data_IF_703525383572
#
_entry.id   IF_703525383572
#
_cell.length_a   1.000
_cell.length_b   1.000
_cell.length_c   1.000
_cell.angle_alpha   90.00
_cell.angle_beta   90.00
_cell.angle_gamma   90.00
#
_symmetry.space_group_name_H-M   'P 1'
#
loop_
_entity.id
_entity.type
_entity.pdbx_description
1 polymer ?
#
# COMPACT_ATOMS: atom_id res chain seq x y z
N UNK A 1 21.10 50.34 -22.95
CA UNK A 1 21.70 49.28 -23.05
C UNK A 1 22.68 48.72 -22.34
N UNK A 2 23.03 47.41 -21.41
CA UNK A 2 21.99 46.65 -21.11
C UNK A 2 22.53 46.01 -19.24
N UNK A 3 21.84 46.52 -18.78
CA UNK A 3 21.63 45.82 -17.43
C UNK A 3 20.46 44.35 -17.26
N UNK A 4 19.44 44.69 -17.54
CA UNK A 4 18.31 43.94 -17.90
C UNK A 4 18.51 42.40 -18.42
N UNK A 5 19.98 42.42 -18.80
CA UNK A 5 20.29 41.16 -19.54
C UNK A 5 20.68 40.00 -19.16
N UNK A 6 21.33 40.37 -18.17
CA UNK A 6 22.33 39.61 -17.34
C UNK A 6 21.50 38.95 -16.04
N UNK A 7 20.47 39.77 -15.35
CA UNK A 7 19.42 39.04 -14.54
C UNK A 7 18.55 38.48 -14.50
N UNK A 8 18.08 38.66 -16.16
CA UNK A 8 17.36 37.52 -16.48
C UNK A 8 18.00 35.91 -16.91
N UNK A 9 19.48 36.31 -17.21
CA UNK A 9 19.62 34.48 -17.24
C UNK A 9 20.53 34.25 -16.14
N UNK A 10 20.59 34.97 -14.71
CA UNK A 10 20.79 34.20 -13.69
C UNK A 10 19.84 33.57 -12.71
N UNK A 11 18.53 34.23 -13.64
CA UNK A 11 17.23 33.63 -12.84
C UNK A 11 16.99 32.37 -13.62
N UNK A 12 17.03 32.19 -14.95
CA UNK A 12 17.21 30.67 -15.96
C UNK A 12 17.75 30.33 -15.69
N UNK A 13 18.79 30.05 -14.99
CA UNK A 13 20.11 29.05 -14.46
C UNK A 13 19.55 28.63 -12.97
N UNK A 14 18.88 29.38 -12.31
CA UNK A 14 18.50 28.94 -10.90
C UNK A 14 17.35 27.62 -11.16
N UNK A 15 16.47 27.92 -12.39
CA UNK A 15 15.87 27.02 -12.12
C UNK A 15 15.98 25.82 -12.95
N UNK A 16 17.16 25.49 -13.46
CA UNK A 16 17.41 24.32 -14.07
C UNK A 16 18.27 23.15 -13.21
N UNK A 17 18.60 24.41 -12.16
CA UNK A 17 19.75 23.11 -10.84
C UNK A 17 18.41 23.05 -9.29
N UNK A 18 16.96 23.47 -10.12
CA UNK A 18 16.53 22.69 -8.48
C UNK A 18 16.26 21.29 -8.63
N UNK A 19 16.62 20.16 -8.07
CA UNK A 19 16.75 18.87 -8.02
C UNK A 19 15.07 18.87 -7.96
N UNK A 20 14.89 17.80 -8.98
CA UNK A 20 13.38 17.75 -8.97
C UNK A 20 13.12 16.59 -7.57
N UNK A 21 13.16 16.61 -6.39
CA UNK A 21 13.11 16.03 -5.05
C UNK A 21 11.76 15.71 -5.47
N UNK A 22 11.49 14.66 -6.24
CA UNK A 22 10.79 13.87 -6.33
C UNK A 22 10.83 13.23 -4.96
N UNK A 23 10.12 13.24 -4.06
CA UNK A 23 9.47 12.91 -2.67
C UNK A 23 9.01 11.46 -2.91
N UNK A 24 9.34 10.22 -3.70
CA UNK A 24 8.53 9.19 -3.58
C UNK A 24 8.08 8.71 -3.02
N UNK A 25 6.86 8.22 -2.87
CA UNK A 25 6.57 7.74 -1.26
C UNK A 25 6.56 5.60 -1.84
N UNK A 26 6.21 4.86 -0.88
CA UNK A 26 6.55 3.75 -0.87
C UNK A 26 5.13 3.26 0.17
N UNK A 27 4.48 2.14 -0.25
CA UNK A 27 3.10 1.50 0.26
C UNK A 27 3.44 -0.17 0.37
N UNK A 28 3.37 -0.55 1.58
CA UNK A 28 3.96 -2.04 1.53
C UNK A 28 2.08 -2.24 2.49
N UNK A 29 1.78 -3.47 1.53
CA UNK A 29 0.53 -4.24 2.25
C UNK A 29 0.80 -5.87 2.88
N UNK A 30 -0.20 -5.93 3.98
CA UNK A 30 0.86 -7.03 4.55
C UNK A 30 -0.45 -7.91 4.88
N UNK A 31 -0.43 -9.53 4.79
CA UNK A 31 -1.81 -9.71 5.54
C UNK A 31 -0.94 -11.35 6.35
N UNK A 32 -1.40 -11.51 7.54
CA UNK A 32 -1.16 -12.66 8.47
C UNK A 32 -1.99 -13.42 9.08
N UNK A 33 -2.18 -14.43 8.75
CA UNK A 33 -1.75 -15.40 8.16
C UNK A 33 -1.88 -15.22 6.26
N UNK A 34 -0.94 -15.71 5.35
CA UNK A 34 -1.13 -15.53 4.01
C UNK A 34 -2.63 -16.75 3.48
N UNK A 35 -2.32 -17.84 4.35
CA UNK A 35 -3.07 -19.22 3.80
C UNK A 35 -4.28 -18.94 5.19
N UNK A 36 -5.37 -19.13 5.26
CA UNK A 36 -6.24 -18.62 5.63
C UNK A 36 -7.38 -19.62 6.08
N UNK A 37 -8.24 -20.19 7.19
CA UNK A 37 -9.75 -20.84 7.23
C UNK A 37 -10.53 -19.67 6.33
N UNK A 38 -11.88 -20.37 5.59
CA UNK A 38 -13.09 -19.61 5.83
C UNK A 38 -13.46 -19.03 6.99
N UNK A 39 -13.98 -17.68 6.57
CA UNK A 39 -14.51 -17.35 8.20
C UNK A 39 -13.70 -16.24 9.24
N UNK A 40 -12.32 -17.18 9.26
CA UNK A 40 -11.52 -16.71 10.31
C UNK A 40 -11.48 -15.38 10.16
N UNK A 41 -10.58 -14.47 10.97
CA UNK A 41 -10.17 -13.09 11.21
C UNK A 41 -9.07 -13.13 10.77
N UNK A 42 -8.18 -12.10 10.13
CA UNK A 42 -6.77 -12.27 9.33
C UNK A 42 -6.58 -11.01 9.86
N UNK A 43 -5.42 -10.66 9.87
CA UNK A 43 -5.02 -8.97 10.56
C UNK A 43 -4.56 -8.44 8.70
N UNK A 44 -4.69 -7.56 8.72
CA UNK A 44 -4.51 -6.72 7.16
C UNK A 44 -3.43 -5.39 7.56
N UNK A 45 -2.62 -5.28 7.47
CA UNK A 45 -1.86 -4.02 7.79
C UNK A 45 -1.43 -3.43 6.69
N UNK A 46 -0.94 -2.09 6.46
CA UNK A 46 -0.55 -0.89 5.46
C UNK A 46 0.49 -0.25 6.18
N UNK A 47 1.61 -0.54 5.85
CA UNK A 47 2.16 0.69 5.76
C UNK A 47 2.72 1.64 5.00
N UNK A 48 2.85 3.54 4.83
CA UNK A 48 3.38 4.05 3.89
C UNK A 48 4.75 4.74 4.14
N UNK A 49 5.64 4.78 3.45
CA UNK A 49 6.97 5.46 3.62
C UNK A 49 6.94 6.60 3.17
N UNK A 50 7.96 7.58 3.26
CA UNK A 50 8.32 8.35 2.16
C UNK A 50 10.17 8.32 2.28
N UNK A 51 10.07 8.22 0.80
CA UNK A 51 11.16 7.39 0.31
C UNK A 51 12.14 9.36 -0.03
N UNK A 52 13.26 9.76 0.60
CA UNK A 52 13.90 10.60 0.58
C UNK A 52 15.58 10.19 0.87
N UNK A 53 15.87 10.79 -0.98
CA UNK A 53 17.58 10.28 -1.08
C UNK A 53 17.79 8.64 -1.19
N UNK A 54 16.80 8.05 -1.29
CA UNK A 54 16.66 6.38 -1.36
C UNK A 54 16.71 5.82 0.32
N UNK A 55 16.40 6.67 1.45
CA UNK A 55 16.49 6.15 2.32
C UNK A 55 14.66 6.39 2.73
N UNK A 56 14.50 5.02 3.72
CA UNK A 56 12.69 5.45 3.63
C UNK A 56 12.57 4.86 5.30
N UNK A 57 11.34 6.23 5.41
CA UNK A 57 10.92 6.51 6.85
C UNK A 57 9.44 6.13 6.68
N UNK A 58 9.13 5.63 7.95
CA UNK A 58 7.33 6.02 8.08
C UNK A 58 6.81 7.02 7.99
N UNK A 59 5.95 7.62 7.22
CA UNK A 59 5.16 8.72 6.93
C UNK A 59 3.37 8.40 6.91
N UNK A 60 2.82 9.41 7.37
CA UNK A 60 1.92 9.06 7.31
C UNK A 60 1.12 9.66 5.78
N UNK A 61 1.40 10.95 5.75
CA UNK A 61 0.96 11.65 4.38
C UNK A 61 0.30 10.83 3.25
N UNK A 62 1.44 9.90 3.00
CA UNK A 62 1.40 8.90 2.14
C UNK A 62 0.22 7.99 1.78
N UNK A 63 -0.25 7.40 3.41
CA UNK A 63 -1.00 6.48 3.48
C UNK A 63 -2.66 7.28 3.80
N UNK A 64 -2.66 8.48 4.48
CA UNK A 64 -3.89 9.05 4.30
C UNK A 64 -4.79 8.87 2.86
N UNK A 65 -5.59 8.46 2.93
CA UNK A 65 -6.61 8.61 1.85
C UNK A 65 -6.80 7.08 0.89
N UNK A 66 -5.87 6.40 1.41
CA UNK A 66 -5.67 4.83 0.78
C UNK A 66 -6.54 3.93 1.20
N UNK A 67 -6.93 3.35 0.09
CA UNK A 67 -7.82 2.48 0.16
C UNK A 67 -7.91 0.94 -0.39
N UNK A 68 -8.12 0.38 0.95
CA UNK A 68 -7.53 -1.63 0.65
C UNK A 68 -8.69 -2.28 0.05
N UNK A 69 -8.98 -3.19 -0.65
CA UNK A 69 -10.43 -3.81 -1.27
C UNK A 69 -9.11 -5.34 -0.86
N UNK A 70 -10.57 -6.16 -0.71
CA UNK A 70 -10.31 -7.63 -0.86
C UNK A 70 -11.27 -7.64 -2.24
N UNK A 71 -10.73 -8.50 -2.84
CA UNK A 71 -11.58 -9.10 -4.27
C UNK A 71 -11.93 -10.72 -3.92
N UNK A 72 -13.01 -10.97 -4.37
CA UNK A 72 -12.99 -12.45 -4.50
C UNK A 72 -12.64 -13.48 -5.25
N UNK A 73 -12.67 -14.72 -5.12
CA UNK A 73 -11.91 -15.32 -6.46
C UNK A 73 -13.30 -15.49 -7.77
N UNK A 74 -14.88 -14.99 -7.11
CA UNK A 74 -15.57 -14.92 -8.22
C UNK A 74 -16.02 -13.08 -8.57
N UNK A 75 -14.57 -12.23 -7.85
CA UNK A 75 -14.31 -11.07 -8.38
C UNK A 75 -15.34 -9.50 -7.65
N UNK A 76 -16.00 -10.27 -6.90
CA UNK A 76 -16.80 -9.52 -6.02
C UNK A 76 -15.63 -8.49 -4.84
N UNK A 77 -15.68 -7.10 -5.29
CA UNK A 77 -15.03 -6.37 -4.46
C UNK A 77 -15.61 -6.05 -2.87
N UNK A 78 -14.98 -5.84 -1.78
CA UNK A 78 -14.95 -5.13 -0.31
C UNK A 78 -13.98 -4.65 -0.20
N UNK A 79 -14.67 -3.52 0.98
CA UNK A 79 -13.72 -2.63 1.41
C UNK A 79 -13.83 -3.42 2.22
N UNK A 80 -12.01 -2.79 2.55
CA UNK A 80 -11.57 -3.02 4.26
C UNK A 80 -10.97 -1.61 4.75
N UNK A 81 -12.13 -2.18 6.00
CA UNK A 81 -11.59 -0.64 6.78
C UNK A 81 -10.45 -1.09 7.76
N UNK A 82 -9.38 -0.02 7.33
CA UNK A 82 -8.03 0.55 8.21
C UNK A 82 -8.09 1.22 9.09
N UNK A 83 -7.81 0.84 10.07
CA UNK A 83 -7.63 2.31 11.33
C UNK A 83 -6.00 3.03 11.39
N UNK A 84 -5.90 4.16 11.41
CA UNK A 84 -4.13 4.72 12.03
C UNK A 84 -4.20 4.04 13.30
N UNK A 85 -2.68 3.54 13.37
CA UNK A 85 -2.01 3.17 14.30
C UNK A 85 -1.15 3.85 14.82
N UNK A 86 -0.28 4.21 14.21
CA UNK A 86 1.12 4.70 14.48
C UNK A 86 1.52 5.15 13.42
N UNK A 87 2.89 6.06 13.45
CA UNK A 87 2.49 7.09 12.25
C UNK A 87 3.44 6.08 10.87
N UNK A 88 3.24 6.01 10.28
CA UNK A 88 2.79 4.89 8.39
C UNK A 88 2.71 3.81 8.88
N UNK A 89 1.45 3.59 10.04
CA UNK A 89 0.92 2.25 9.82
C UNK A 89 -0.33 2.38 10.23
N UNK A 90 -1.27 1.71 9.35
CA UNK A 90 -2.88 1.29 9.54
C UNK A 90 -3.27 0.04 9.22
N UNK A 91 -4.13 -0.38 10.61
CA UNK A 91 -4.03 -1.72 10.86
C UNK A 91 -5.88 -2.30 10.60
N UNK A 92 -6.65 -3.16 9.83
CA UNK A 92 -7.45 -3.68 10.16
C UNK A 92 -8.09 -5.38 10.69
N UNK A 93 -9.10 -6.16 10.22
CA UNK A 93 -8.91 -6.90 10.15
C UNK A 93 -10.27 -7.57 9.14
N UNK A 94 -10.26 -8.14 8.41
CA UNK A 94 -11.34 -9.23 7.53
C UNK A 94 -11.33 -10.81 7.80
N UNK A 95 -12.28 -11.06 7.27
CA UNK A 95 -12.96 -12.00 7.41
C UNK A 95 -13.17 -12.62 5.74
N UNK A 96 -12.50 -13.84 5.50
CA UNK A 96 -12.73 -13.94 4.00
C UNK A 96 -14.18 -15.11 3.77
N UNK A 97 -14.82 -14.82 3.50
CA UNK A 97 -15.95 -15.84 3.73
C UNK A 97 -16.26 -17.29 2.81
N UNK A 98 -15.39 -17.24 1.82
CA UNK A 98 -15.59 -18.26 0.77
C UNK A 98 -13.86 -18.89 0.36
N UNK A 99 -13.89 -20.33 0.16
CA UNK A 99 -12.59 -20.83 -0.60
C UNK A 99 -11.93 -20.04 -1.69
N UNK A 100 -11.05 -20.28 -1.89
CA UNK A 100 -10.19 -20.04 -3.32
C UNK A 100 -8.83 -18.98 -2.77
N UNK A 101 -8.42 -18.20 -4.33
CA UNK A 101 -7.62 -17.21 -3.66
C UNK A 101 -8.33 -15.61 -3.94
N UNK A 102 -7.93 -15.32 -3.03
CA UNK A 102 -8.20 -13.62 -2.80
C UNK A 102 -7.29 -12.63 -3.29
N UNK A 103 -7.79 -11.95 -3.68
CA UNK A 103 -6.69 -10.79 -4.09
C UNK A 103 -7.18 -9.59 -2.93
N UNK A 104 -6.00 -9.12 -2.07
CA UNK A 104 -6.01 -7.72 -1.47
C UNK A 104 -5.04 -6.74 -2.09
N UNK A 105 -6.27 -5.40 -2.25
CA UNK A 105 -5.29 -4.64 -3.10
C UNK A 105 -5.44 -3.20 -2.30
N UNK A 106 -4.25 -2.18 -2.57
CA UNK A 106 -4.87 -1.18 -2.70
C UNK A 106 -5.12 -0.04 -4.11
N UNK A 107 -5.83 0.48 -4.10
CA UNK A 107 -6.87 1.15 -5.71
C UNK A 107 -6.72 2.68 -5.91
N UNK A 108 -5.80 3.58 -4.95
CA UNK A 108 -5.67 4.50 -5.33
C UNK A 108 -4.61 4.59 -6.48
N UNK A 109 -4.10 3.66 -7.08
CA UNK A 109 -3.28 3.33 -7.80
C UNK A 109 -3.48 3.57 -9.58
N UNK A 110 -3.20 4.38 -10.04
CA UNK A 110 -3.72 5.03 -11.20
C UNK A 110 -3.88 3.91 -12.46
N UNK A 111 -2.99 3.12 -12.74
CA UNK A 111 -2.79 2.01 -13.64
C UNK A 111 -3.43 0.60 -12.96
N UNK A 112 -3.70 0.55 -11.81
CA UNK A 112 -3.92 -1.03 -11.02
C UNK A 112 -2.29 -1.71 -10.62
N UNK A 113 -2.01 -1.30 -11.12
CA UNK A 113 -0.16 -2.13 -10.67
C UNK A 113 0.30 -1.39 -8.71
N UNK A 114 -1.19 -0.39 -8.45
CA UNK A 114 -0.87 -0.42 -7.04
C UNK A 114 -0.26 -1.73 -6.03
N UNK A 115 0.52 -1.67 -4.92
CA UNK A 115 0.57 -2.98 -3.73
C UNK A 115 -0.72 -4.02 -3.62
N UNK A 116 -0.59 -5.20 -3.98
CA UNK A 116 -1.28 -5.80 -4.05
C UNK A 116 -0.62 -7.61 -3.37
N UNK A 117 -1.46 -8.28 -2.68
CA UNK A 117 -1.29 -9.55 -2.49
C UNK A 117 -1.84 -10.72 -2.91
N UNK A 118 -2.15 -12.19 -2.61
CA UNK A 118 -3.02 -13.17 -2.64
C UNK A 118 -3.05 -13.20 -1.65
N UNK A 119 -4.28 -14.11 -0.91
CA UNK A 119 -4.51 -14.65 0.01
C UNK A 119 -5.34 -16.52 -0.30
N UNK A 120 -4.24 -17.42 0.46
CA UNK A 120 -5.36 -18.46 -0.27
C UNK A 120 -6.29 -18.99 1.10
N UNK A 121 -7.04 -18.99 0.98
CA UNK A 121 -8.37 -19.36 1.57
C UNK A 121 -8.91 -21.12 1.17
N UNK A 122 -7.94 -21.84 1.95
CA UNK A 122 -8.13 -23.17 2.14
C UNK A 122 -9.10 -24.01 3.27
N UNK A 123 -9.59 -24.89 3.41
CA UNK A 123 -9.68 -25.67 4.64
C UNK A 123 -8.63 -26.08 5.42
N UNK A 124 -8.73 -26.62 7.14
CA UNK A 124 -7.81 -26.57 7.54
C UNK A 124 -7.42 -28.34 7.01
N UNK A 125 -5.96 -28.67 7.20
CA UNK A 125 -6.07 -30.27 7.24
C UNK A 125 -6.50 -30.99 8.08
N UNK A 126 -6.94 -32.07 7.93
CA UNK A 126 -7.94 -33.08 9.00
C UNK A 126 -6.80 -33.10 10.45
N UNK A 127 -7.18 -32.98 11.05
CA UNK A 127 -6.00 -34.01 12.17
C UNK A 127 -5.71 -35.02 12.40
N UNK A 128 -4.12 -35.28 12.41
CA UNK A 128 -3.59 -36.28 12.08
C UNK A 128 -4.44 -37.41 13.43
N UNK A 129 -4.60 -38.65 12.73
CA UNK A 129 -5.53 -39.91 13.69
C UNK A 129 -4.63 -39.46 14.60
N UNK A 130 -4.80 -39.59 15.82
CA UNK A 130 -4.47 -39.94 16.90
C UNK A 130 -3.75 -41.63 17.30
N UNK A 131 -2.52 -41.97 17.39
CA UNK A 131 -2.71 -43.64 17.59
C UNK A 131 -3.00 -44.37 18.41
#
# INVERSE_FOLDING_TARGET
MRQGGLVVLAAFAALLTAPAALAAFEVRLSVNPSIVEPGRLVRIELRSFSVVKGVRSLADAPGRGLRVEAVSPSGRVVRIGLRHTSRGVWRGSFRFPTLGRWRVRVTNWPSGRGPQLTVEVREAPPAPAAP
#
